data_IF_953703421865
#
_entry.id   IF_953703421865
#
_cell.length_a   1.000
_cell.length_b   1.000
_cell.length_c   1.000
_cell.angle_alpha   90.00
_cell.angle_beta   90.00
_cell.angle_gamma   90.00
#
_symmetry.space_group_name_H-M   'P 1'
#
loop_
_entity.id
_entity.type
_entity.pdbx_description
1 polymer ?
#
# COMPACT_ATOMS: atom_id res chain seq x y z
N UNK A 1 23.08 30.01 -0.59
CA UNK A 1 22.14 30.05 -0.98
C UNK A 1 22.42 29.16 -2.09
N UNK A 2 21.18 28.69 -2.12
CA UNK A 2 21.13 28.23 -3.80
C UNK A 2 20.55 29.12 -4.65
N UNK A 3 21.04 29.24 -5.75
CA UNK A 3 20.00 30.27 -6.94
C UNK A 3 18.66 29.32 -6.92
N UNK A 4 18.10 31.25 -6.53
CA UNK A 4 16.22 30.92 -6.84
C UNK A 4 16.22 30.43 -8.33
N UNK A 5 15.50 29.28 -8.90
CA UNK A 5 15.16 29.21 -10.20
C UNK A 5 13.71 29.47 -10.33
N UNK A 6 13.04 29.72 -9.48
CA UNK A 6 11.65 30.01 -9.78
C UNK A 6 11.54 31.61 -10.13
N UNK A 7 10.28 31.96 -10.51
CA UNK A 7 9.87 32.87 -11.31
C UNK A 7 8.74 33.63 -10.39
N UNK A 8 8.04 35.00 -10.91
CA UNK A 8 7.26 36.04 -9.93
C UNK A 8 5.53 35.01 -10.03
N UNK A 9 5.24 33.95 -10.84
CA UNK A 9 3.68 33.18 -10.23
C UNK A 9 4.44 31.95 -9.18
N UNK A 10 5.47 31.51 -9.29
CA UNK A 10 5.81 30.38 -8.06
C UNK A 10 5.65 31.52 -6.82
N UNK A 11 6.70 32.46 -7.09
CA UNK A 11 6.83 33.54 -5.52
C UNK A 11 5.03 33.84 -5.06
N UNK A 12 4.22 34.10 -5.63
CA UNK A 12 3.14 34.40 -5.55
C UNK A 12 1.92 33.17 -5.18
N UNK A 13 2.49 32.19 -5.44
CA UNK A 13 1.83 31.25 -4.99
C UNK A 13 2.11 30.91 -3.56
N UNK A 14 3.60 30.70 -2.87
CA UNK A 14 4.06 30.56 -1.99
C UNK A 14 3.78 31.58 -0.77
N UNK A 15 3.51 32.88 -1.44
CA UNK A 15 2.97 33.78 -0.65
C UNK A 15 1.08 33.58 -0.12
N UNK A 16 0.49 32.86 -1.63
CA UNK A 16 -0.92 32.78 -1.02
C UNK A 16 -1.24 31.78 -0.35
N UNK A 17 -0.30 30.67 -0.55
CA UNK A 17 -1.07 29.35 0.11
C UNK A 17 -0.06 28.51 1.70
N UNK A 18 0.10 29.94 2.56
CA UNK A 18 0.69 29.18 3.79
C UNK A 18 -0.19 28.66 4.68
N UNK A 19 -0.42 27.36 4.04
CA UNK A 19 -1.37 26.71 5.23
C UNK A 19 -0.68 25.55 5.72
N UNK A 20 -0.04 24.69 5.59
CA UNK A 20 0.80 23.48 6.47
C UNK A 20 1.62 23.02 6.06
N UNK A 21 2.21 23.82 5.39
CA UNK A 21 3.92 23.90 5.07
C UNK A 21 4.69 22.19 4.67
N UNK A 22 3.70 22.02 4.63
CA UNK A 22 3.89 20.29 3.38
C UNK A 22 4.00 20.81 1.56
N UNK A 23 4.67 20.30 0.90
CA UNK A 23 5.14 20.26 -0.50
C UNK A 23 4.52 19.68 -1.12
N UNK A 24 4.07 19.52 -2.37
CA UNK A 24 3.41 18.55 -3.24
C UNK A 24 4.47 17.88 -3.39
N UNK A 25 4.13 16.41 -3.45
CA UNK A 25 4.90 15.26 -3.48
C UNK A 25 6.27 15.32 -4.16
N UNK A 26 6.94 14.92 -4.06
CA UNK A 26 8.14 15.11 -4.94
C UNK A 26 8.46 13.86 -6.00
N UNK A 27 7.56 12.82 -6.09
CA UNK A 27 7.37 12.13 -7.18
C UNK A 27 6.60 12.82 -8.08
N UNK A 28 5.72 13.96 -7.93
CA UNK A 28 4.70 14.37 -9.08
C UNK A 28 5.54 15.68 -9.36
N UNK A 29 6.68 16.19 -8.82
CA UNK A 29 7.62 17.31 -9.35
C UNK A 29 8.37 16.31 -10.26
N UNK A 30 8.69 15.55 -9.99
CA UNK A 30 9.81 14.93 -11.01
C UNK A 30 9.03 14.27 -12.79
N UNK A 31 7.99 13.76 -11.75
CA UNK A 31 7.08 13.47 -13.29
C UNK A 31 6.84 15.06 -13.93
N UNK A 32 6.41 15.88 -13.65
CA UNK A 32 6.10 17.01 -14.07
C UNK A 32 7.40 16.95 -15.04
N UNK A 33 8.44 17.30 -14.51
CA UNK A 33 10.00 17.08 -15.48
C UNK A 33 9.84 16.41 -16.61
N UNK A 34 9.36 15.00 -16.50
CA UNK A 34 9.77 14.31 -17.43
C UNK A 34 8.12 14.54 -18.78
N UNK A 35 7.52 14.77 -18.19
CA UNK A 35 6.46 15.07 -19.13
C UNK A 35 6.70 16.37 -19.83
N UNK A 36 6.94 17.27 -19.37
CA UNK A 36 7.65 18.62 -19.66
C UNK A 36 8.79 18.17 -20.93
N UNK A 37 9.41 17.22 -20.41
CA UNK A 37 10.66 17.49 -21.03
C UNK A 37 10.04 16.53 -22.69
N UNK A 38 9.43 15.43 -22.36
CA UNK A 38 9.06 14.98 -23.55
C UNK A 38 8.08 15.52 -24.00
N UNK A 39 7.31 16.23 -23.62
CA UNK A 39 6.50 17.60 -24.61
C UNK A 39 7.24 18.20 -25.37
N UNK A 40 8.61 18.78 -24.93
CA UNK A 40 9.19 19.71 -25.75
C UNK A 40 10.30 18.89 -26.83
N UNK A 41 10.11 17.52 -26.69
CA UNK A 41 10.86 16.38 -27.62
C UNK A 41 9.42 16.12 -28.85
N UNK A 42 8.66 16.10 -27.90
CA UNK A 42 7.20 16.20 -29.20
C UNK A 42 7.15 17.50 -29.84
N UNK A 43 6.83 18.51 -29.61
CA UNK A 43 6.88 19.40 -29.95
C UNK A 43 7.94 19.57 -30.95
N UNK A 44 9.11 19.35 -30.66
CA UNK A 44 10.25 19.74 -31.77
C UNK A 44 10.01 19.14 -33.51
N UNK A 45 10.00 17.25 -32.75
CA UNK A 45 9.48 16.66 -33.73
C UNK A 45 7.95 16.95 -34.65
N UNK A 46 7.33 18.06 -34.01
CA UNK A 46 6.33 18.23 -35.39
C UNK A 46 6.10 19.74 -35.64
N UNK A 47 7.05 19.96 -35.40
CA UNK A 47 7.62 21.56 -35.89
C UNK A 47 7.29 23.05 -34.86
N UNK A 48 6.84 22.48 -33.84
CA UNK A 48 6.08 23.44 -32.78
C UNK A 48 7.07 24.38 -32.40
N UNK A 49 8.19 23.50 -31.93
CA UNK A 49 9.61 24.54 -31.00
C UNK A 49 10.74 24.48 -32.50
N UNK A 50 11.72 25.18 -31.99
CA UNK A 50 13.02 24.93 -32.71
C UNK A 50 13.33 24.08 -32.10
N UNK A 51 14.50 23.22 -32.81
CA UNK A 51 15.15 22.08 -32.30
C UNK A 51 15.81 22.09 -31.30
N UNK A 52 17.02 22.85 -31.34
CA UNK A 52 17.96 23.41 -30.00
C UNK A 52 17.04 23.91 -28.71
N UNK A 53 15.79 24.72 -28.64
CA UNK A 53 15.64 25.40 -27.62
C UNK A 53 14.51 23.90 -27.00
N UNK A 54 13.93 22.68 -28.41
CA UNK A 54 13.61 21.61 -27.90
C UNK A 54 13.96 20.87 -27.09
N UNK A 55 15.64 20.61 -27.06
CA UNK A 55 16.48 19.80 -26.41
C UNK A 55 16.47 20.22 -25.40
N UNK A 56 17.42 21.36 -25.40
CA UNK A 56 17.25 22.42 -23.87
C UNK A 56 15.96 22.37 -22.89
N UNK A 57 14.72 22.38 -23.46
CA UNK A 57 13.65 22.24 -22.44
C UNK A 57 14.08 20.79 -22.28
N UNK A 58 13.97 19.76 -22.61
CA UNK A 58 14.06 18.32 -22.42
C UNK A 58 14.67 18.05 -21.71
N UNK A 59 16.15 18.62 -21.70
CA UNK A 59 17.66 18.77 -20.57
C UNK A 59 17.08 19.00 -19.30
N UNK A 60 16.21 20.21 -19.23
CA UNK A 60 16.21 20.88 -18.04
C UNK A 60 14.93 20.10 -16.99
N UNK A 61 13.67 19.31 -18.43
CA UNK A 61 13.17 18.67 -17.44
C UNK A 61 13.42 17.10 -16.94
N UNK A 62 14.45 16.34 -17.83
CA UNK A 62 15.12 15.83 -17.39
C UNK A 62 16.01 15.78 -16.06
N UNK A 63 16.63 16.84 -16.16
CA UNK A 63 17.59 17.50 -14.46
C UNK A 63 16.45 17.43 -13.21
N UNK A 64 15.14 17.92 -13.68
CA UNK A 64 14.31 17.41 -12.47
C UNK A 64 13.57 16.40 -12.23
N UNK A 65 13.51 15.57 -13.11
CA UNK A 65 13.02 14.14 -13.28
C UNK A 65 14.15 13.40 -12.83
N UNK A 66 15.31 13.32 -12.81
CA UNK A 66 16.44 13.23 -11.46
C UNK A 66 16.76 13.69 -10.39
N UNK A 67 15.54 14.97 -9.78
CA UNK A 67 15.92 14.93 -8.86
C UNK A 67 16.79 16.33 -8.13
N UNK A 68 17.43 16.41 -9.28
CA UNK A 68 19.12 17.45 -8.87
C UNK A 68 18.02 19.15 -8.28
N UNK A 69 16.62 19.54 -8.79
CA UNK A 69 16.28 20.50 -8.11
C UNK A 69 15.13 20.18 -7.15
N UNK A 70 14.95 19.23 -6.61
CA UNK A 70 13.84 18.63 -5.80
C UNK A 70 13.41 19.99 -5.02
N UNK A 71 14.24 21.24 -4.13
CA UNK A 71 14.46 22.11 -3.60
C UNK A 71 14.01 23.56 -4.22
N UNK A 72 13.82 23.63 -5.20
CA UNK A 72 13.04 24.42 -6.16
C UNK A 72 11.45 24.21 -6.39
N UNK A 73 10.84 23.41 -5.70
CA UNK A 73 9.66 23.33 -5.29
C UNK A 73 8.59 23.87 -4.16
N UNK A 74 8.93 25.09 -3.83
CA UNK A 74 8.18 25.11 -2.46
C UNK A 74 6.94 25.35 -2.37
N UNK A 75 5.99 25.53 -3.17
CA UNK A 75 4.60 25.73 -3.11
C UNK A 75 3.81 24.32 -2.10
N UNK A 76 3.22 24.96 -0.71
CA UNK A 76 1.99 24.44 -0.51
C UNK A 76 1.03 23.44 -1.55
N UNK A 77 0.99 22.15 -0.37
CA UNK A 77 -0.03 21.18 -1.32
C UNK A 77 -1.17 21.54 -1.33
N UNK A 78 -1.76 22.05 -0.06
CA UNK A 78 -2.92 23.13 0.16
C UNK A 78 -3.01 24.54 -0.66
N UNK A 79 -3.19 24.34 -2.13
CA UNK A 79 -3.05 25.13 -3.74
C UNK A 79 -4.07 25.61 -4.54
N UNK A 80 -3.90 26.05 -5.18
CA UNK A 80 -4.88 25.86 -6.24
C UNK A 80 -5.55 24.28 -6.80
N UNK A 81 -6.79 24.23 -7.02
CA UNK A 81 -7.14 22.79 -6.86
C UNK A 81 -6.86 22.10 -8.02
N UNK A 82 -6.32 22.83 -9.12
CA UNK A 82 -6.17 21.96 -10.16
C UNK A 82 -4.70 21.69 -10.67
N UNK A 83 -3.52 22.13 -9.28
CA UNK A 83 -2.29 22.49 -9.50
C UNK A 83 -1.87 23.00 -10.58
N UNK A 84 -2.38 24.23 -10.68
CA UNK A 84 -1.72 25.29 -11.85
C UNK A 84 -0.90 25.79 -11.20
N UNK A 85 -0.59 26.27 -10.20
CA UNK A 85 0.68 26.72 -8.98
C UNK A 85 1.57 25.74 -9.37
N UNK A 86 1.62 24.47 -9.11
CA UNK A 86 2.78 23.63 -9.37
C UNK A 86 3.14 22.99 -10.70
N UNK A 87 2.48 23.32 -11.30
CA UNK A 87 2.72 23.37 -13.03
C UNK A 87 3.27 24.58 -13.22
N UNK A 88 3.04 26.07 -12.72
CA UNK A 88 3.85 27.34 -12.83
C UNK A 88 5.15 27.06 -12.27
N UNK A 89 5.21 26.86 -11.49
CA UNK A 89 6.22 26.10 -10.59
C UNK A 89 7.69 25.49 -11.66
N UNK A 90 6.86 24.25 -11.73
CA UNK A 90 7.75 23.55 -12.71
C UNK A 90 7.72 24.33 -14.24
N UNK A 91 7.27 25.01 -15.38
CA UNK A 91 7.47 25.61 -16.03
C UNK A 91 8.33 26.90 -16.14
N UNK A 92 8.53 27.72 -14.91
CA UNK A 92 9.69 28.90 -14.64
C UNK A 92 10.71 28.30 -14.56
N UNK A 93 10.81 27.23 -13.31
CA UNK A 93 12.20 26.57 -13.12
C UNK A 93 12.73 25.74 -14.45
N UNK A 94 11.95 25.11 -15.28
CA UNK A 94 12.78 24.26 -16.72
C UNK A 94 12.43 25.80 -17.65
N UNK A 95 12.33 26.65 -17.33
CA UNK A 95 12.55 27.95 -18.68
C UNK A 95 13.73 28.16 -18.27
N UNK A 96 14.16 28.79 -16.79
CA UNK A 96 15.14 29.28 -16.30
C UNK A 96 16.38 28.17 -16.97
N UNK A 97 16.35 26.90 -16.13
CA UNK A 97 17.01 25.61 -16.74
C UNK A 97 17.45 25.98 -17.92
N UNK A 98 16.32 26.09 -19.25
CA UNK A 98 16.69 25.74 -20.78
C UNK A 98 17.45 27.47 -21.06
N UNK A 99 17.68 28.39 -20.46
CA UNK A 99 18.26 29.67 -20.91
C UNK A 99 17.47 30.86 -21.41
N UNK A 100 18.39 31.37 -22.33
CA UNK A 100 18.06 32.03 -23.03
C UNK A 100 16.58 31.94 -24.50
N UNK A 101 15.86 32.32 -24.37
CA UNK A 101 14.75 31.73 -25.60
C UNK A 101 13.91 31.66 -24.98
N UNK A 102 13.77 30.50 -24.01
CA UNK A 102 12.79 29.87 -23.28
C UNK A 102 11.71 30.76 -22.52
N UNK A 103 10.71 30.41 -22.78
CA UNK A 103 9.54 31.14 -21.77
C UNK A 103 8.67 30.14 -21.47
N UNK A 104 7.82 30.22 -20.06
CA UNK A 104 7.37 29.23 -19.09
C UNK A 104 6.05 28.98 -19.96
N UNK A 105 5.33 29.64 -20.22
CA UNK A 105 4.31 29.57 -21.06
C UNK A 105 4.21 28.95 -22.84
N UNK A 106 4.91 30.26 -23.96
CA UNK A 106 5.31 29.43 -25.04
C UNK A 106 5.52 28.99 -25.71
N UNK A 107 6.89 28.26 -24.60
CA UNK A 107 8.14 26.84 -24.92
C UNK A 107 7.57 26.05 -23.99
N UNK A 108 7.69 26.00 -22.68
CA UNK A 108 7.77 24.54 -21.67
C UNK A 108 6.47 24.08 -21.66
N UNK A 109 4.96 25.20 -21.70
CA UNK A 109 3.79 24.62 -21.57
C UNK A 109 3.05 24.28 -22.97
N UNK A 110 4.20 24.38 -23.88
CA UNK A 110 3.31 24.37 -25.32
C UNK A 110 2.36 22.55 -25.37
N UNK A 111 1.26 23.21 -26.18
CA UNK A 111 0.45 21.76 -26.09
C UNK A 111 0.04 21.48 -24.52
N UNK A 112 0.14 22.36 -23.64
CA UNK A 112 -0.63 21.81 -21.69
C UNK A 112 -1.59 22.78 -21.32
N UNK A 113 -1.74 22.05 -20.39
CA UNK A 113 -2.87 23.03 -19.43
C UNK A 113 -2.67 21.87 -17.84
N UNK A 114 -2.31 23.29 -17.41
CA UNK A 114 -1.92 22.56 -15.90
C UNK A 114 -3.75 21.62 -15.36
N UNK A 115 -4.81 21.65 -15.98
CA UNK A 115 -5.85 20.71 -15.92
C UNK A 115 -5.39 19.39 -16.70
N UNK A 116 -4.28 19.19 -17.91
CA UNK A 116 -4.31 17.81 -18.10
C UNK A 116 -3.11 17.34 -17.52
N UNK A 117 -2.34 18.52 -17.46
CA UNK A 117 -0.47 17.93 -17.16
C UNK A 117 -0.46 17.54 -15.95
N UNK A 118 -0.94 18.26 -14.81
CA UNK A 118 -0.98 18.08 -13.30
C UNK A 118 -1.12 16.17 -12.57
N UNK A 119 -2.58 16.61 -13.42
CA UNK A 119 -3.25 14.94 -13.20
C UNK A 119 -2.66 13.86 -13.49
N UNK A 120 -1.93 13.91 -14.91
CA UNK A 120 -1.42 13.13 -15.55
C UNK A 120 0.20 12.76 -14.72
N UNK A 121 0.48 13.70 -14.33
CA UNK A 121 1.74 13.29 -13.38
C UNK A 121 1.31 12.93 -12.01
N UNK A 122 0.37 13.21 -11.74
CA UNK A 122 -0.05 12.20 -10.76
C UNK A 122 -0.58 11.12 -10.49
N UNK A 123 -0.78 11.20 -11.45
CA UNK A 123 -1.60 8.98 -12.46
C UNK A 123 -0.49 8.97 -12.36
N UNK A 124 1.06 9.49 -13.17
CA UNK A 124 2.29 8.41 -13.49
C UNK A 124 2.73 8.53 -12.18
N UNK A 125 3.36 9.48 -11.44
CA UNK A 125 3.42 9.11 -9.59
C UNK A 125 3.41 8.12 -9.06
N UNK A 126 1.78 7.51 -9.26
CA UNK A 126 1.29 6.79 -7.96
C UNK A 126 1.47 5.48 -9.37
N UNK A 127 0.63 5.23 -10.23
CA UNK A 127 1.45 4.12 -11.15
C UNK A 127 3.09 3.78 -11.26
N UNK A 128 4.33 4.46 -11.06
CA UNK A 128 5.54 4.34 -10.74
C UNK A 128 6.13 3.86 -9.24
N UNK A 129 5.11 4.10 -8.56
CA UNK A 129 5.44 4.37 -7.23
C UNK A 129 4.98 2.72 -6.73
N UNK A 130 3.93 2.77 -6.92
CA UNK A 130 3.05 1.07 -7.41
C UNK A 130 4.05 0.17 -7.47
N UNK A 131 4.32 0.65 -8.97
CA UNK A 131 4.93 -0.39 -9.81
C UNK A 131 6.62 -0.99 -9.24
N UNK A 132 6.97 -0.10 -8.88
CA UNK A 132 8.89 -0.08 -8.36
C UNK A 132 9.01 0.06 -7.46
N UNK A 133 8.03 -0.19 -6.12
CA UNK A 133 8.06 0.29 -4.34
C UNK A 133 7.36 -0.51 -3.91
N UNK A 134 5.86 -0.38 -4.22
CA UNK A 134 4.84 -0.87 -3.08
C UNK A 134 4.19 -2.20 -3.83
N UNK A 135 4.24 -2.74 -4.86
CA UNK A 135 4.19 -3.73 -5.75
C UNK A 135 5.56 -5.20 -4.88
N UNK A 136 6.86 -5.19 -5.35
CA UNK A 136 8.22 -5.43 -4.65
C UNK A 136 7.64 -5.90 -3.15
N UNK A 137 7.69 -4.98 -2.70
CA UNK A 137 7.55 -4.65 -1.01
C UNK A 137 6.42 -5.89 -0.88
N UNK A 138 5.23 -6.01 -1.08
CA UNK A 138 4.14 -6.60 -1.00
C UNK A 138 4.46 -7.88 -1.37
N UNK A 139 5.08 -7.97 -2.86
CA UNK A 139 5.62 -9.72 -2.98
C UNK A 139 7.08 -9.84 -2.02
N UNK A 140 7.60 -9.50 -1.39
CA UNK A 140 8.30 -9.56 -0.33
C UNK A 140 7.85 -10.21 0.64
N UNK A 141 6.76 -9.74 0.98
CA UNK A 141 5.77 -10.10 2.17
C UNK A 141 5.26 -11.11 2.09
N UNK A 142 4.73 -11.23 0.94
CA UNK A 142 3.83 -12.70 0.70
C UNK A 142 5.32 -13.54 0.92
N UNK A 143 6.26 -13.75 0.00
CA UNK A 143 7.30 -14.58 -0.17
C UNK A 143 7.49 -15.33 1.28
N UNK A 144 7.69 -13.96 2.62
CA UNK A 144 8.32 -14.16 3.90
C UNK A 144 7.01 -14.87 4.54
N UNK A 145 5.85 -14.69 4.72
CA UNK A 145 4.99 -15.14 4.99
C UNK A 145 4.62 -16.81 5.05
N UNK A 146 4.80 -17.09 2.95
CA UNK A 146 4.64 -18.06 2.78
C UNK A 146 6.17 -19.39 3.04
N UNK A 147 6.90 -18.52 3.20
CA UNK A 147 7.73 -19.48 3.88
C UNK A 147 7.55 -20.21 5.53
N UNK A 148 7.19 -18.89 6.45
CA UNK A 148 6.55 -19.81 7.72
C UNK A 148 5.85 -20.57 7.29
N UNK A 149 4.76 -19.87 6.43
CA UNK A 149 3.55 -21.24 6.58
C UNK A 149 4.43 -22.90 6.58
N UNK A 150 5.28 -22.99 5.70
CA UNK A 150 5.89 -24.21 5.28
C UNK A 150 6.89 -24.51 6.76
N UNK A 151 7.45 -23.59 7.01
CA UNK A 151 8.41 -23.78 8.40
C UNK A 151 7.24 -24.31 9.61
N UNK A 152 6.25 -23.75 9.76
CA UNK A 152 5.38 -23.96 11.05
C UNK A 152 4.25 -25.16 10.18
N UNK A 153 4.39 -26.16 9.08
CA UNK A 153 3.31 -26.52 8.75
C UNK A 153 2.86 -27.76 9.91
N UNK A 154 3.66 -28.39 10.85
CA UNK A 154 3.55 -29.43 11.74
C UNK A 154 3.34 -28.57 13.05
N UNK A 155 3.27 -27.47 12.98
CA UNK A 155 2.94 -26.90 14.49
C UNK A 155 1.75 -27.08 14.97
N UNK A 156 1.39 -27.64 15.25
CA UNK A 156 0.29 -27.60 15.88
C UNK A 156 -0.58 -26.57 17.00
N UNK A 157 -1.28 -25.98 16.83
CA UNK A 157 -2.14 -25.04 18.08
C UNK A 157 -3.53 -25.16 18.19
N UNK A 158 -3.78 -24.27 19.51
CA UNK A 158 -5.36 -24.01 19.22
C UNK A 158 -6.08 -23.43 18.38
N UNK A 159 -7.01 -23.80 17.36
CA UNK A 159 -7.92 -22.57 16.79
C UNK A 159 -8.60 -21.98 17.56
N UNK A 160 -9.00 -20.32 17.12
CA UNK A 160 -9.58 -19.32 18.03
C UNK A 160 -10.81 -19.14 16.95
N UNK A 161 -12.14 -18.92 17.67
CA UNK A 161 -13.02 -17.90 17.12
C UNK A 161 -14.14 -17.15 18.45
N UNK A 162 -14.07 -15.99 18.12
CA UNK A 162 -14.50 -15.13 18.97
C UNK A 162 -13.07 -15.06 20.22
N UNK A 163 -12.01 -15.05 19.90
CA UNK A 163 -11.10 -15.47 20.75
C UNK A 163 -11.56 -16.53 21.90
N UNK A 164 -12.37 -17.32 21.68
CA UNK A 164 -12.84 -18.71 22.31
C UNK A 164 -12.39 -19.51 21.84
N UNK A 165 -11.48 -20.96 22.41
CA UNK A 165 -10.78 -22.12 22.22
C UNK A 165 -11.85 -22.92 21.09
N UNK A 166 -11.21 -23.03 20.28
CA UNK A 166 -12.07 -24.16 19.56
C UNK A 166 -11.36 -25.35 19.04
N UNK A 167 -11.37 -25.96 17.08
CA UNK A 167 -10.38 -27.15 17.23
C UNK A 167 -9.09 -26.93 16.66
N UNK A 168 -7.99 -27.47 16.50
CA UNK A 168 -6.80 -27.23 16.43
C UNK A 168 -6.69 -27.10 14.91
N UNK A 169 -5.83 -26.47 15.30
CA UNK A 169 -5.17 -26.10 13.54
C UNK A 169 -3.65 -25.84 13.67
N UNK A 170 -3.00 -26.32 12.21
CA UNK A 170 -1.61 -25.75 12.39
C UNK A 170 -1.19 -23.96 12.20
N UNK A 171 -0.13 -23.63 13.16
CA UNK A 171 0.44 -22.31 12.84
C UNK A 171 0.66 -21.98 11.27
N UNK A 172 1.09 -22.84 10.77
CA UNK A 172 1.20 -22.93 8.90
C UNK A 172 0.20 -22.58 8.43
N UNK A 173 -0.98 -23.05 9.05
CA UNK A 173 -2.10 -23.16 8.23
C UNK A 173 -2.90 -21.37 8.45
N UNK A 174 -2.79 -21.05 9.50
CA UNK A 174 -2.85 -19.35 9.93
C UNK A 174 -1.81 -18.67 8.45
N UNK A 175 -0.20 -18.66 8.68
CA UNK A 175 0.43 -18.01 8.07
C UNK A 175 0.14 -18.39 6.80
N UNK A 176 -0.43 -19.10 6.23
CA UNK A 176 -0.72 -19.62 4.81
C UNK A 176 -1.82 -18.87 4.50
N UNK A 177 -2.68 -18.67 4.99
CA UNK A 177 -3.71 -17.69 5.15
C UNK A 177 -3.78 -15.96 5.60
N UNK A 178 -2.47 -15.37 6.23
CA UNK A 178 -2.33 -14.49 5.87
C UNK A 178 -1.00 -14.03 4.67
N UNK A 179 -0.28 -14.92 3.85
CA UNK A 179 0.08 -15.01 2.83
C UNK A 179 -1.01 -15.18 1.91
N UNK A 180 -2.02 -15.48 1.29
CA UNK A 180 -3.08 -15.46 0.73
C UNK A 180 -3.87 -14.39 0.68
N UNK A 181 -4.08 -13.93 1.72
CA UNK A 181 -4.26 -12.50 2.12
C UNK A 181 -3.76 -11.55 1.39
N UNK A 182 -2.51 -11.18 1.73
CA UNK A 182 -1.49 -10.41 0.64
C UNK A 182 -1.56 -10.42 -0.30
N UNK A 183 -1.31 -11.86 -1.08
CA UNK A 183 -1.36 -12.14 -2.63
C UNK A 183 -2.45 -11.32 -3.19
N UNK A 184 -3.70 -11.87 -2.32
CA UNK A 184 -5.05 -11.60 -3.01
C UNK A 184 -4.99 -9.30 -2.86
N UNK A 185 -4.21 -9.07 -1.77
CA UNK A 185 -3.95 -7.51 -2.05
C UNK A 185 -3.13 -7.42 -3.09
N UNK A 186 -2.40 -8.03 -3.45
CA UNK A 186 -1.19 -7.50 -4.84
C UNK A 186 -2.21 -7.63 -5.71
N UNK A 187 -3.10 -8.59 -6.44
CA UNK A 187 -3.92 -8.32 -7.06
C UNK A 187 -4.96 -7.49 -7.47
N UNK A 188 -5.68 -6.87 -5.97
CA UNK A 188 -6.60 -6.00 -6.44
C UNK A 188 -5.85 -4.67 -6.95
N UNK A 189 -4.09 -4.56 -6.39
CA UNK A 189 -3.55 -3.06 -6.44
C UNK A 189 -3.56 -3.44 -8.03
N UNK A 190 -2.84 -4.58 -8.60
CA UNK A 190 -2.35 -4.78 -10.17
C UNK A 190 -3.56 -4.69 -11.43
N UNK A 191 -4.89 -5.11 -10.40
CA UNK A 191 -6.42 -4.64 -11.48
C UNK A 191 -6.25 -3.47 -11.72
N UNK A 192 -5.52 -2.29 -10.77
CA UNK A 192 -6.23 -0.57 -11.01
C UNK A 192 -5.36 -0.59 -12.35
N UNK A 193 -3.95 -0.86 -12.37
CA UNK A 193 -2.58 0.15 -13.06
C UNK A 193 -3.19 0.35 -14.51
N UNK A 194 -3.71 -0.62 -14.96
CA UNK A 194 -4.62 -0.04 -16.62
C UNK A 194 -4.69 0.68 -16.22
N UNK A 195 -6.24 1.22 -15.45
CA UNK A 195 -6.72 2.34 -15.67
C UNK A 195 -5.76 3.85 -15.08
N UNK A 196 -5.53 3.39 -13.92
CA UNK A 196 -4.24 4.56 -13.61
C UNK A 196 -3.22 5.02 -14.50
N UNK A 197 -2.68 4.14 -15.23
CA UNK A 197 -1.97 4.28 -16.83
C UNK A 197 -2.51 5.36 -18.01
N UNK A 198 -4.05 5.27 -17.62
CA UNK A 198 -4.76 6.33 -18.79
C UNK A 198 -4.68 7.96 -18.44
N UNK A 199 -3.62 8.17 -18.96
CA UNK A 199 -3.49 9.49 -18.22
C UNK A 199 -4.25 10.82 -19.20
N UNK A 200 -4.94 11.72 -18.57
CA UNK A 200 -5.86 13.11 -19.19
C UNK A 200 -5.17 13.72 -20.70
N UNK A 201 -3.51 13.77 -20.60
CA UNK A 201 -2.28 14.40 -21.11
C UNK A 201 -2.97 14.87 -22.72
N UNK A 202 -3.25 15.81 -23.41
CA UNK A 202 -3.75 15.95 -24.77
C UNK A 202 -5.21 16.84 -24.43
N UNK A 203 -6.05 16.55 -23.25
CA UNK A 203 -7.45 17.30 -23.30
C UNK A 203 -7.10 18.63 -23.12
N UNK A 204 -5.92 19.22 -23.03
CA UNK A 204 -6.11 20.57 -22.42
C UNK A 204 -6.17 21.02 -21.03
N UNK A 205 -7.52 22.17 -21.76
CA UNK A 205 -8.06 23.06 -20.75
C UNK A 205 -9.28 22.05 -20.34
N UNK A 206 -10.09 21.77 -21.16
CA UNK A 206 -11.29 20.97 -20.73
C UNK A 206 -11.73 19.56 -21.69
N UNK A 207 -10.63 18.85 -22.02
CA UNK A 207 -10.64 17.71 -23.03
C UNK A 207 -10.91 18.01 -24.71
N UNK A 208 -10.64 19.20 -25.15
CA UNK A 208 -11.01 19.54 -26.45
C UNK A 208 -9.72 19.03 -27.06
N UNK A 209 -8.41 19.08 -26.44
CA UNK A 209 -7.42 19.02 -26.86
C UNK A 209 -7.05 20.75 -27.89
N UNK A 210 -7.54 21.44 -27.32
CA UNK A 210 -7.77 22.75 -27.96
C UNK A 210 -5.80 23.80 -28.37
N UNK A 211 -5.27 24.07 -29.55
CA UNK A 211 -3.92 24.65 -29.38
C UNK A 211 -3.13 23.24 -29.35
N UNK A 212 -3.50 22.00 -29.83
CA UNK A 212 -2.37 20.92 -29.31
C UNK A 212 -2.70 20.93 -31.43
N UNK A 213 -1.30 19.58 -31.44
CA UNK A 213 -1.42 19.05 -32.52
C UNK A 213 -1.93 18.02 -32.64
N UNK A 214 -2.89 16.93 -33.33
CA UNK A 214 -3.67 15.66 -33.14
C UNK A 214 -2.51 14.50 -32.56
N UNK A 215 -1.12 14.94 -33.45
CA UNK A 215 -0.29 13.47 -32.47
C UNK A 215 0.30 13.74 -31.05
N UNK A 216 0.45 14.92 -30.83
CA UNK A 216 1.07 15.99 -29.90
C UNK A 216 0.85 14.59 -28.51
N UNK A 217 -0.39 14.25 -28.16
CA UNK A 217 -0.69 13.54 -26.91
C UNK A 217 0.15 12.14 -26.87
N UNK A 218 0.14 11.27 -28.34
CA UNK A 218 0.27 9.97 -28.86
C UNK A 218 1.92 10.15 -28.51
N UNK A 219 2.33 11.34 -28.78
CA UNK A 219 4.30 10.85 -29.05
C UNK A 219 4.71 10.90 -27.96
N UNK A 220 4.07 11.90 -26.91
CA UNK A 220 4.50 12.04 -25.18
C UNK A 220 4.19 11.06 -24.26
N UNK A 221 2.99 10.30 -24.50
CA UNK A 221 3.12 8.97 -24.01
C UNK A 221 3.58 7.98 -24.41
N UNK A 222 4.31 7.61 -25.82
CA UNK A 222 4.62 6.69 -26.40
C UNK A 222 6.14 6.75 -25.75
N UNK A 223 6.48 8.10 -25.87
CA UNK A 223 8.02 8.68 -24.82
C UNK A 223 7.96 7.91 -24.16
N UNK A 224 7.35 8.46 -23.01
CA UNK A 224 7.51 8.31 -21.22
C UNK A 224 7.05 6.61 -21.23
N UNK A 225 6.41 6.06 -21.96
CA UNK A 225 6.48 4.56 -22.09
C UNK A 225 7.62 3.93 -22.33
N UNK A 226 8.21 4.29 -23.48
CA UNK A 226 9.59 3.89 -24.02
C UNK A 226 10.36 4.23 -23.00
N UNK A 227 10.85 5.13 -22.01
CA UNK A 227 11.60 5.52 -21.52
C UNK A 227 11.63 4.81 -19.82
N UNK A 228 10.65 4.87 -19.54
CA UNK A 228 10.28 4.22 -18.00
C UNK A 228 9.60 2.76 -17.88
N UNK A 229 9.71 2.07 -18.94
CA UNK A 229 8.63 0.46 -19.23
C UNK A 229 7.25 0.63 -19.06
N UNK A 230 6.81 1.74 -18.18
CA UNK A 230 5.32 1.64 -17.18
C UNK A 230 4.26 1.79 -18.84
N UNK A 231 3.06 0.93 -18.54
CA UNK A 231 2.03 1.00 -19.18
C UNK A 231 1.05 2.37 -19.36
N UNK A 232 1.51 3.13 -20.42
CA UNK A 232 1.35 4.42 -20.31
C UNK A 232 -0.12 4.57 -21.81
N UNK A 233 -1.38 5.09 -21.33
CA UNK A 233 -2.30 5.33 -22.54
C UNK A 233 -3.17 6.20 -22.45
N UNK A 234 -3.71 6.45 -23.82
CA UNK A 234 -4.61 7.84 -23.83
C UNK A 234 -5.96 7.58 -23.05
N UNK A 235 -6.92 8.20 -22.37
CA UNK A 235 -8.05 7.59 -21.35
C UNK A 235 -9.16 6.87 -23.14
N UNK A 236 -10.33 6.97 -22.02
CA UNK A 236 -11.13 5.78 -22.94
C UNK A 236 -12.20 7.11 -23.75
N UNK A 237 -12.37 8.19 -22.52
CA UNK A 237 -12.48 9.87 -22.84
C UNK A 237 -12.53 10.62 -22.16
N UNK A 238 -11.86 11.95 -23.77
CA UNK A 238 -10.69 12.97 -22.54
C UNK A 238 -11.55 14.03 -21.49
N UNK A 239 -13.27 14.04 -21.43
CA UNK A 239 -14.14 14.92 -21.08
C UNK A 239 -13.93 13.98 -19.67
N UNK A 240 -14.26 12.12 -19.54
CA UNK A 240 -14.28 12.12 -17.95
C UNK A 240 -12.86 12.18 -17.87
N UNK A 241 -11.88 12.05 -18.25
CA UNK A 241 -10.13 12.01 -17.80
C UNK A 241 -9.93 13.43 -17.12
N UNK A 242 -10.58 14.53 -17.54
CA UNK A 242 -10.63 15.82 -17.18
C UNK A 242 -11.71 16.39 -15.74
N UNK A 243 -12.13 15.66 -16.19
CA UNK A 243 -13.69 15.90 -15.02
C UNK A 243 -13.52 14.97 -13.63
N UNK A 244 -12.97 13.59 -14.26
CA UNK A 244 -13.08 12.91 -12.59
C UNK A 244 -11.69 12.50 -12.51
N UNK A 245 -11.10 11.23 -11.32
CA UNK A 245 -10.17 10.95 -10.64
C UNK A 245 -10.86 9.56 -9.90
N UNK A 246 -11.40 8.61 -10.81
CA UNK A 246 -12.15 7.46 -10.50
C UNK A 246 -11.10 6.49 -10.12
N UNK A 247 -10.25 6.38 -11.71
CA UNK A 247 -8.64 5.55 -11.14
C UNK A 247 -8.01 5.82 -9.94
N UNK A 248 -7.58 7.06 -9.49
CA UNK A 248 -7.19 7.48 -8.33
C UNK A 248 -7.77 6.76 -6.94
N UNK A 249 -9.20 6.89 -6.97
CA UNK A 249 -10.05 6.58 -6.42
C UNK A 249 -10.12 5.06 -5.88
N UNK A 250 -10.12 4.26 -7.11
CA UNK A 250 -10.00 2.90 -7.10
C UNK A 250 -9.01 2.39 -6.99
N UNK A 251 -7.49 3.26 -6.88
CA UNK A 251 -6.31 2.89 -6.28
C UNK A 251 -6.27 2.86 -5.04
N UNK A 252 -6.89 3.90 -4.64
CA UNK A 252 -6.76 4.36 -2.93
C UNK A 252 -7.52 3.27 -2.58
N UNK A 253 -8.68 2.68 -2.77
CA UNK A 253 -9.71 2.23 -2.64
C UNK A 253 -9.15 0.55 -2.03
N UNK A 254 -8.49 0.00 -3.47
CA UNK A 254 -7.46 -1.01 -3.25
C UNK A 254 -6.32 -1.22 -1.91
N UNK A 255 -5.39 -0.32 -2.31
CA UNK A 255 -5.18 0.44 -0.99
C UNK A 255 -5.34 0.33 0.31
N UNK A 256 -6.72 0.76 0.88
CA UNK A 256 -7.62 0.86 1.99
C UNK A 256 -7.54 -1.00 2.22
N UNK A 257 -7.98 -1.62 1.07
CA UNK A 257 -8.31 -3.31 1.92
C UNK A 257 -6.85 -3.84 1.91
N UNK A 258 -5.87 -3.47 1.21
CA UNK A 258 -4.30 -4.09 1.78
C UNK A 258 -4.18 -3.44 3.16
N UNK A 259 -4.12 -2.32 3.47
CA UNK A 259 -4.08 -2.10 5.09
C UNK A 259 -4.97 -2.67 5.87
N UNK A 260 -5.60 -2.54 5.60
CA UNK A 260 -6.74 -3.34 6.38
C UNK A 260 -6.38 -4.77 7.06
N UNK A 261 -6.29 -5.79 5.80
CA UNK A 261 -5.37 -7.08 5.35
C UNK A 261 -3.85 -6.80 6.65
N UNK A 262 -3.33 -5.92 6.60
CA UNK A 262 -1.93 -5.38 7.57
C UNK A 262 -2.09 -5.55 8.29
N UNK A 263 -3.49 -4.82 8.85
CA UNK A 263 -4.03 -4.69 10.14
C UNK A 263 -4.51 -5.58 10.80
N UNK A 264 -4.75 -6.83 10.51
CA UNK A 264 -4.96 -8.45 11.27
C UNK A 264 -4.27 -8.91 11.37
N UNK A 265 -3.43 -8.56 10.55
CA UNK A 265 -2.03 -9.83 10.23
C UNK A 265 -1.10 -9.25 11.51
N UNK A 266 -0.76 -7.89 11.54
CA UNK A 266 -0.12 -7.38 12.52
C UNK A 266 -0.79 -7.13 14.04
N UNK A 267 -2.44 -7.46 14.12
CA UNK A 267 -2.96 -7.67 15.36
C UNK A 267 -2.79 -9.15 16.30
N UNK A 268 -3.06 -9.89 15.12
CA UNK A 268 -2.77 -11.14 15.05
C UNK A 268 -1.12 -11.62 15.86
N UNK A 269 -0.63 -11.19 14.95
CA UNK A 269 1.15 -11.33 15.63
C UNK A 269 1.56 -11.06 16.97
N UNK A 270 1.05 -9.83 17.12
CA UNK A 270 1.23 -9.32 18.52
C UNK A 270 0.04 -9.84 19.22
N UNK A 271 -0.66 -10.71 19.02
CA UNK A 271 -1.47 -11.50 20.55
C UNK A 271 -0.98 -12.96 20.24
N UNK A 272 -0.86 -13.58 19.35
CA UNK A 272 -0.08 -14.47 19.33
C UNK A 272 1.59 -14.47 20.33
N UNK A 273 1.91 -13.56 19.84
CA UNK A 273 3.36 -12.80 20.54
C UNK A 273 3.17 -12.62 22.34
N UNK A 274 2.15 -12.37 23.08
CA UNK A 274 1.46 -11.69 24.17
C UNK A 274 2.26 -12.54 24.96
N UNK A 275 2.76 -11.74 26.25
CA UNK A 275 2.98 -12.50 27.74
C UNK A 275 4.20 -12.02 28.12
N UNK A 276 5.43 -12.79 28.01
CA UNK A 276 5.88 -14.46 27.77
C UNK A 276 5.04 -15.81 28.67
N UNK A 277 4.58 -14.95 29.97
CA UNK A 277 4.34 -15.78 31.30
C UNK A 277 2.44 -15.30 31.03
N UNK A 278 2.10 -14.47 30.93
CA UNK A 278 0.52 -14.09 31.15
C UNK A 278 -0.21 -13.74 29.95
N UNK A 279 0.22 -14.41 28.94
CA UNK A 279 0.13 -14.30 27.64
C UNK A 279 -0.28 -15.80 26.70
N UNK A 280 -0.67 -15.22 25.49
CA UNK A 280 -0.67 -16.36 24.46
C UNK A 280 1.27 -16.96 24.55
N UNK A 281 1.60 -16.25 24.25
CA UNK A 281 2.87 -16.61 24.06
C UNK A 281 3.74 -18.11 23.04
N UNK A 282 2.62 -17.91 22.09
CA UNK A 282 2.95 -19.18 20.86
C UNK A 282 3.82 -18.62 19.75
N UNK A 283 4.26 -17.62 19.88
CA UNK A 283 5.10 -16.98 19.01
C UNK A 283 6.26 -16.28 20.46
N UNK A 284 7.41 -16.17 19.60
CA UNK A 284 8.79 -15.52 19.88
C UNK A 284 8.90 -14.24 19.02
N UNK A 285 9.02 -12.83 19.17
CA UNK A 285 8.70 -11.66 18.23
C UNK A 285 11.02 -11.60 18.55
N UNK A 286 11.15 -10.89 17.45
CA UNK A 286 12.14 -10.32 17.20
C UNK A 286 12.40 -9.49 18.72
N UNK A 287 13.72 -9.59 19.52
CA UNK A 287 13.99 -8.27 20.07
C UNK A 287 14.78 -7.50 19.49
N UNK A 288 14.08 -6.04 18.76
CA UNK A 288 15.20 -4.87 18.00
C UNK A 288 14.85 -3.38 19.05
N UNK A 289 14.43 -3.40 19.93
CA UNK A 289 14.96 -2.78 21.52
C UNK A 289 14.39 -3.02 22.94
N UNK A 290 15.11 -1.92 23.60
CA UNK A 290 14.29 -2.36 25.10
C UNK A 290 12.90 -1.69 24.82
N UNK A 291 11.54 -2.85 25.12
CA UNK A 291 10.72 -2.82 25.51
C UNK A 291 9.65 -1.55 26.51
N UNK A 292 10.90 -1.53 27.69
CA UNK A 292 10.19 -0.57 28.95
C UNK A 292 11.53 0.13 29.67
N UNK A 293 11.58 0.97 30.01
CA UNK A 293 12.56 1.88 30.16
C UNK A 293 12.40 1.36 32.16
N UNK A 294 11.80 0.69 32.57
CA UNK A 294 11.97 0.47 34.41
C UNK A 294 11.51 -1.04 33.78
N UNK A 295 10.99 -1.89 33.02
CA UNK A 295 10.82 -3.14 33.13
C UNK A 295 11.93 -4.51 32.13
N UNK A 296 12.67 -4.48 32.93
CA UNK A 296 13.77 -5.50 32.21
C UNK A 296 13.66 -6.49 31.57
N UNK A 297 13.63 -6.94 30.54
CA UNK A 297 13.28 -8.01 29.53
C UNK A 297 12.18 -8.02 28.90
N UNK A 298 11.33 -6.70 29.18
CA UNK A 298 10.31 -6.61 28.15
C UNK A 298 10.74 -6.41 26.73
N UNK A 299 9.81 -7.17 26.40
CA UNK A 299 9.76 -7.12 24.66
C UNK A 299 8.56 -6.99 24.18
N UNK A 300 8.47 -5.26 23.65
CA UNK A 300 7.55 -5.28 22.98
C UNK A 300 7.01 -5.61 21.30
N UNK A 301 5.73 -5.68 20.81
CA UNK A 301 5.58 -6.13 19.56
C UNK A 301 5.52 -4.91 18.70
N UNK A 302 6.90 -4.21 18.65
CA UNK A 302 6.95 -2.82 17.95
C UNK A 302 6.37 -2.44 16.36
N UNK A 303 6.87 -3.68 15.74
CA UNK A 303 6.67 -3.76 14.15
C UNK A 303 5.34 -3.89 13.97
N UNK A 304 4.34 -4.79 14.52
CA UNK A 304 3.23 -4.54 14.43
C UNK A 304 2.38 -3.55 15.24
N UNK A 305 3.03 -2.53 15.77
CA UNK A 305 2.50 -1.68 16.33
C UNK A 305 2.22 -0.41 15.67
N UNK A 306 3.43 -0.79 14.86
CA UNK A 306 3.20 0.27 13.42
C UNK A 306 2.92 0.42 12.48
N UNK A 307 2.72 -1.39 11.85
CA UNK A 307 1.70 -1.45 10.87
C UNK A 307 0.66 -0.94 10.98
N UNK A 308 -0.28 -1.23 12.26
CA UNK A 308 -1.16 -1.07 13.25
C UNK A 308 -1.69 0.48 12.60
N UNK A 309 -0.95 0.98 13.05
CA UNK A 309 -0.81 2.81 12.72
C UNK A 309 -0.84 3.46 11.38
N UNK A 310 0.27 2.61 10.52
CA UNK A 310 0.32 3.19 8.89
C UNK A 310 -1.28 2.37 8.44
N UNK A 311 -1.86 1.36 9.09
CA UNK A 311 -3.11 1.20 8.80
C UNK A 311 -4.20 1.98 8.46
N UNK A 312 -4.60 2.54 9.82
CA UNK A 312 -5.21 3.86 10.28
C UNK A 312 -4.96 4.84 9.50
N UNK A 313 -3.86 5.30 9.30
CA UNK A 313 -3.53 6.20 8.90
C UNK A 313 -3.76 6.18 6.54
N UNK A 314 -3.77 5.06 6.19
CA UNK A 314 -4.01 4.79 5.28
C UNK A 314 -6.16 5.03 4.70
N UNK A 315 -6.50 4.53 5.94
CA UNK A 315 -8.04 4.52 5.71
C UNK A 315 -8.33 6.30 5.89
N UNK A 316 -7.52 6.67 6.79
CA UNK A 316 -7.94 7.78 6.84
C UNK A 316 -7.49 8.82 5.37
N UNK A 317 -6.22 9.02 4.83
CA UNK A 317 -6.07 9.18 4.01
C UNK A 317 -7.33 8.61 2.41
N UNK A 318 -7.55 7.61 2.21
CA UNK A 318 -8.64 7.33 1.67
C UNK A 318 -9.99 7.52 1.90
N UNK A 319 -10.24 7.95 2.82
CA UNK A 319 -11.13 8.85 2.92
C UNK A 319 -11.53 10.22 2.53
N UNK A 320 -10.41 10.97 2.70
CA UNK A 320 -9.93 12.18 1.85
C UNK A 320 -9.62 12.16 0.81
N UNK A 321 -9.19 11.08 0.22
CA UNK A 321 -9.02 10.81 -1.74
C UNK A 321 -11.04 10.81 -2.13
N UNK A 322 -11.38 9.75 -1.48
CA UNK A 322 -13.09 9.57 -1.67
C UNK A 322 -13.71 10.69 -1.88
N UNK A 323 -13.64 11.84 -0.82
CA UNK A 323 -14.46 13.11 -0.48
C UNK A 323 -13.86 13.89 -1.69
N UNK A 324 -12.22 14.00 -2.14
CA UNK A 324 -11.84 14.71 -3.53
C UNK A 324 -12.16 14.37 -4.02
N UNK A 325 -12.61 13.15 -5.07
CA UNK A 325 -12.47 12.61 -5.97
C UNK A 325 -14.02 12.78 -6.11
N UNK A 326 -15.49 12.74 -4.80
CA UNK A 326 -16.59 13.04 -5.50
C UNK A 326 -16.94 14.85 -6.22
N UNK A 327 -15.87 15.81 -6.05
CA UNK A 327 -15.90 17.04 -6.32
C UNK A 327 -15.83 17.50 -7.72
N UNK A 328 -15.51 16.90 -8.19
CA UNK A 328 -15.93 17.04 -10.03
C UNK A 328 -16.98 18.14 -10.27
N UNK A 329 -16.88 19.78 -10.61
CA UNK A 329 -18.10 20.17 -11.42
C UNK A 329 -17.83 20.26 -12.77
N UNK A 330 -18.41 19.70 -13.51
CA UNK A 330 -18.39 19.89 -15.02
C UNK A 330 -17.29 18.81 -15.91
N UNK A 331 -16.15 20.25 -16.51
CA UNK A 331 -15.24 19.80 -16.82
C UNK A 331 -13.66 19.44 -15.92
N UNK A 332 -13.83 19.52 -14.91
CA UNK A 332 -12.47 19.97 -13.95
C UNK A 332 -13.10 19.30 -12.52
N UNK A 333 -12.24 18.23 -11.62
CA UNK A 333 -12.14 18.39 -10.93
C UNK A 333 -10.73 19.05 -9.98
N UNK A 334 -11.16 20.16 -9.23
CA UNK A 334 -10.31 20.80 -8.57
C UNK A 334 -9.54 20.76 -7.23
N UNK A 335 -9.57 19.55 -7.25
CA UNK A 335 -9.03 18.68 -5.97
C UNK A 335 -7.39 17.89 -5.86
N UNK A 336 -6.86 18.06 -7.06
CA UNK A 336 -5.71 17.19 -7.47
C UNK A 336 -4.88 17.24 -6.36
N UNK A 337 -4.33 18.11 -5.75
CA UNK A 337 -3.10 18.40 -4.91
C UNK A 337 -3.64 17.22 -4.06
N UNK A 338 -4.33 17.33 -2.78
CA UNK A 338 -5.08 16.66 -1.73
C UNK A 338 -4.98 15.19 -2.38
N UNK A 339 -5.35 14.71 -3.36
CA UNK A 339 -5.39 13.51 -3.85
C UNK A 339 -4.30 13.10 -3.82
N UNK A 340 -3.06 13.48 -4.80
CA UNK A 340 -1.53 13.71 -4.50
C UNK A 340 -0.94 13.35 -3.34
N UNK A 341 -1.34 14.35 -2.17
CA UNK A 341 -1.00 13.70 -0.99
C UNK A 341 -1.17 12.55 -0.26
N UNK A 342 -2.71 12.77 -0.13
CA UNK A 342 -2.92 11.19 0.39
C UNK A 342 -2.70 10.21 -0.45
N UNK A 343 -2.59 9.65 -1.45
CA UNK A 343 -2.82 8.76 -1.98
C UNK A 343 -0.80 8.11 -2.07
N UNK A 344 0.05 9.22 -2.56
CA UNK A 344 1.11 8.58 -2.72
C UNK A 344 1.78 8.76 -1.10
N UNK A 345 1.90 9.04 -0.49
CA UNK A 345 1.92 8.75 1.03
C UNK A 345 1.01 7.92 1.75
N UNK A 346 -0.07 7.39 1.30
CA UNK A 346 -0.57 5.64 1.45
C UNK A 346 0.41 4.84 0.62
N UNK A 347 0.92 4.83 -0.59
CA UNK A 347 1.65 4.29 -1.37
C UNK A 347 2.93 4.00 -0.36
N UNK A 348 3.57 4.91 -0.25
CA UNK A 348 4.95 4.92 0.68
C UNK A 348 4.54 4.44 2.17
N UNK A 349 3.57 4.72 2.70
CA UNK A 349 3.44 3.93 3.87
C UNK A 349 3.12 2.82 4.33
N UNK A 350 2.19 2.00 2.63
CA UNK A 350 2.11 0.69 2.85
C UNK A 350 3.11 -0.13 2.33
N UNK A 351 4.38 0.50 1.25
CA UNK A 351 5.33 -0.34 0.99
C UNK A 351 6.42 0.03 2.05
N UNK A 352 6.72 0.70 2.74
CA UNK A 352 8.03 0.64 3.79
C UNK A 352 6.87 -0.45 5.18
N UNK A 353 5.55 -0.08 5.50
CA UNK A 353 5.33 -1.38 6.41
C UNK A 353 5.34 -2.58 6.00
N UNK A 354 5.37 -2.85 4.88
CA UNK A 354 5.09 -4.40 4.41
C UNK A 354 7.02 -4.63 4.20
N UNK A 355 7.98 -4.13 4.07
CA UNK A 355 9.08 -3.88 4.20
C UNK A 355 9.13 -4.58 5.75
N UNK A 356 8.69 -3.71 6.53
CA UNK A 356 9.21 -3.73 8.06
C UNK A 356 8.93 -4.93 8.44
N UNK A 357 7.37 -5.30 8.14
CA UNK A 357 6.79 -6.33 8.96
C UNK A 357 7.50 -7.63 8.35
N UNK A 358 7.76 -7.86 7.03
CA UNK A 358 8.99 -8.63 6.52
C UNK A 358 10.30 -9.07 7.40
N UNK A 359 10.84 -7.95 7.43
CA UNK A 359 12.72 -8.15 7.74
C UNK A 359 13.20 -8.37 9.08
N UNK A 360 12.03 -7.18 9.35
CA UNK A 360 12.01 -6.75 11.26
C UNK A 360 10.88 -7.34 12.20
N UNK A 361 10.22 -8.33 11.67
CA UNK A 361 9.13 -9.31 12.27
C UNK A 361 9.22 -10.47 11.50
N UNK A 362 8.66 -10.89 10.62
CA UNK A 362 8.04 -12.52 10.27
C UNK A 362 9.40 -13.11 10.17
N UNK A 363 10.39 -12.26 9.48
CA UNK A 363 12.26 -13.17 9.26
C UNK A 363 11.84 -13.88 10.13
N UNK A 364 12.21 -13.10 11.29
CA UNK A 364 13.10 -13.57 12.71
C UNK A 364 12.22 -14.39 13.77
N UNK A 365 10.64 -14.64 13.42
CA UNK A 365 9.57 -14.98 14.18
C UNK A 365 9.81 -16.80 14.27
N UNK A 366 10.15 -16.68 15.47
CA UNK A 366 9.91 -18.47 15.91
C UNK A 366 8.86 -18.75 16.74
N UNK A 367 8.23 -20.10 16.42
CA UNK A 367 7.12 -20.67 17.01
C UNK A 367 7.77 -21.02 18.50
N UNK A 368 6.67 -21.00 19.46
CA UNK A 368 6.94 -21.51 20.57
C UNK A 368 6.15 -22.55 20.82
N UNK A 369 6.59 -24.14 20.55
CA UNK A 369 6.19 -25.24 20.04
C UNK A 369 5.55 -25.69 21.63
N UNK A 370 5.83 -25.17 22.48
CA UNK A 370 5.42 -26.10 24.08
C UNK A 370 4.38 -25.21 24.60
N UNK A 371 4.43 -24.05 24.02
CA UNK A 371 3.13 -23.46 24.25
C UNK A 371 1.83 -23.46 23.62
N UNK A 372 2.06 -23.74 21.86
CA UNK A 372 1.24 -24.01 21.12
C UNK A 372 0.71 -25.58 21.24
N UNK A 373 1.61 -26.47 21.46
CA UNK A 373 0.78 -27.76 22.05
C UNK A 373 0.06 -27.70 23.38
N UNK A 374 0.83 -27.02 24.26
CA UNK A 374 -0.10 -26.92 25.59
C UNK A 374 -1.78 -26.43 25.64
N UNK A 375 -2.17 -25.21 24.69
CA UNK A 375 -3.11 -24.87 24.15
C UNK A 375 -3.58 -25.62 24.15
N UNK A 376 -3.50 -26.47 22.70
CA UNK A 376 -4.14 -27.42 21.58
C UNK A 376 -4.16 -28.39 22.77
N UNK A 377 -3.65 -29.48 23.43
CA UNK A 377 -4.22 -30.28 24.14
C UNK A 377 -5.45 -29.68 25.56
N UNK A 378 -5.21 -28.17 25.88
CA UNK A 378 -6.01 -27.68 26.81
C UNK A 378 -7.20 -27.17 26.96
N UNK A 379 -7.77 -27.33 25.13
CA UNK A 379 -8.96 -27.06 24.52
C UNK A 379 -10.26 -28.35 24.78
N UNK A 380 -11.27 -28.08 25.72
CA UNK A 380 -12.14 -29.01 25.32
C UNK A 380 -12.77 -28.89 23.84
N UNK A 381 -13.06 -28.06 23.42
CA UNK A 381 -13.43 -28.13 21.58
C UNK A 381 -12.97 -29.30 20.88
N UNK A 382 -11.54 -29.83 21.44
CA UNK A 382 -11.23 -31.96 20.62
C UNK A 382 -12.23 -32.31 21.08
N UNK A 383 -12.90 -32.56 21.95
CA UNK A 383 -14.27 -33.16 22.24
C UNK A 383 -15.09 -33.71 20.87
N UNK A 384 -15.45 -32.69 20.11
CA UNK A 384 -15.48 -33.01 19.09
C UNK A 384 -14.93 -34.61 18.08
N UNK A 385 -14.26 -34.62 18.11
CA UNK A 385 -13.16 -35.52 17.50
C UNK A 385 -13.64 -36.96 18.19
N UNK A 386 -14.30 -36.92 19.24
CA UNK A 386 -14.85 -37.78 19.91
C UNK A 386 -16.30 -38.40 19.29
N UNK A 387 -17.27 -37.19 19.00
CA UNK A 387 -18.11 -37.24 18.20
C UNK A 387 -18.75 -38.96 17.67
N UNK A 388 -18.24 -38.94 16.18
CA UNK A 388 -18.17 -40.12 15.78
C UNK A 388 -18.13 -41.40 16.16
N UNK A 389 -17.10 -41.64 17.47
CA UNK A 389 -16.80 -42.80 18.06
C UNK A 389 -17.76 -43.40 19.59
N UNK A 390 -18.43 -41.79 20.03
CA UNK A 390 -19.07 -42.15 21.59
C UNK A 390 -20.05 -41.59 21.32
N UNK A 391 -20.50 -40.71 20.48
CA UNK A 391 -21.77 -39.89 20.30
C UNK A 391 -22.25 -38.72 20.76
N UNK A 392 -22.52 -37.71 20.33
CA UNK A 392 -22.78 -36.14 20.65
C UNK A 392 -22.95 -35.75 22.94
N UNK A 393 -23.60 -36.72 23.38
CA UNK A 393 -24.56 -36.48 24.44
C UNK A 393 -22.86 -37.13 25.53
N UNK A 394 -22.60 -38.23 25.35
CA UNK A 394 -21.52 -38.73 26.06
C UNK A 394 -20.06 -37.77 25.87
N UNK A 395 -20.07 -37.17 24.44
CA UNK A 395 -18.74 -36.31 24.55
C UNK A 395 -19.31 -35.10 25.12
N UNK A 396 -20.43 -34.41 25.02
CA UNK A 396 -20.82 -33.43 26.43
C UNK A 396 -20.51 -33.46 27.72
N UNK A 397 -20.95 -34.81 28.20
CA UNK A 397 -20.81 -34.55 29.95
C UNK A 397 -19.56 -34.88 29.91
N UNK A 398 -18.38 -35.65 29.21
CA UNK A 398 -16.67 -35.24 29.47
C UNK A 398 -16.70 -34.31 29.54
N UNK A 399 -16.96 -33.37 28.53
CA UNK A 399 -16.75 -31.93 28.31
C UNK A 399 -17.20 -31.06 29.70
N UNK A 400 -18.29 -31.25 30.16
CA UNK A 400 -19.04 -30.95 31.45
C UNK A 400 -18.11 -31.22 32.36
N UNK A 401 -17.84 -32.41 32.68
CA UNK A 401 -17.17 -32.74 33.99
C UNK A 401 -15.20 -32.26 33.59
N UNK A 402 -14.93 -32.62 32.40
CA UNK A 402 -13.41 -32.09 32.41
C UNK A 402 -13.53 -30.20 32.65
N UNK A 403 -14.31 -29.62 32.25
CA UNK A 403 -14.65 -28.12 32.63
C UNK A 403 -15.02 -27.85 33.97
N UNK A 404 -16.00 -28.61 34.81
CA UNK A 404 -16.22 -28.21 36.51
C UNK A 404 -15.14 -28.97 37.10
N UNK A 405 -13.93 -30.15 36.65
CA UNK A 405 -12.77 -30.72 37.06
C UNK A 405 -11.85 -29.80 37.55
N UNK A 406 -11.46 -29.12 35.99
CA UNK A 406 -10.27 -28.51 35.71
C UNK A 406 -9.16 -29.63 35.08
N UNK A 407 -9.75 -30.56 35.10
CA UNK A 407 -8.90 -32.25 34.40
C UNK A 407 -9.18 -31.81 33.04
N UNK A 408 -7.25 -32.52 32.38
CA UNK A 408 -8.09 -32.69 30.86
C UNK A 408 -9.02 -33.53 30.37
N UNK A 409 -9.42 -33.51 29.03
CA UNK A 409 -10.21 -33.91 28.21
C UNK A 409 -10.01 -35.78 28.59
N UNK A 410 -8.74 -35.90 27.95
CA UNK A 410 -7.74 -37.07 28.10
C UNK A 410 -8.43 -38.09 29.52
N UNK A 411 -8.11 -37.02 30.04
CA UNK A 411 -8.29 -38.34 31.61
C UNK A 411 -9.68 -38.24 32.25
N UNK A 412 -10.97 -37.55 32.11
CA UNK A 412 -12.02 -37.72 32.15
C UNK A 412 -12.37 -38.95 31.60
N UNK A 413 -12.28 -38.40 30.00
CA UNK A 413 -12.84 -39.63 28.73
C UNK A 413 -12.16 -40.91 29.26
N UNK A 414 -10.85 -41.34 29.83
CA UNK A 414 -10.47 -42.82 30.45
C UNK A 414 -11.35 -43.03 31.54
N UNK A 415 -11.29 -42.31 32.22
CA UNK A 415 -12.24 -42.65 33.55
C UNK A 415 -13.39 -43.11 33.78
N UNK A 416 -14.61 -42.37 32.27
CA UNK A 416 -15.39 -42.97 31.39
C UNK A 416 -16.00 -43.97 30.92
N UNK A 417 -14.91 -44.18 30.89
CA UNK A 417 -14.59 -45.64 30.03
C UNK A 417 -14.27 -45.62 28.30
N UNK A 418 -13.53 -44.98 27.96
CA UNK A 418 -13.65 -44.74 26.60
C UNK A 418 -11.97 -45.36 26.13
N UNK A 419 -11.93 -46.19 25.07
CA UNK A 419 -11.29 -47.13 24.89
C UNK A 419 -10.01 -45.98 24.39
N UNK A 420 -8.47 -46.76 25.41
CA UNK A 420 -7.57 -45.55 25.06
C UNK A 420 -6.66 -45.52 23.03
N UNK A 421 -7.37 -46.63 22.60
CA UNK A 421 -7.06 -46.65 20.92
C UNK A 421 -7.78 -45.72 20.13
N UNK A 422 -9.49 -45.45 21.11
CA UNK A 422 -9.97 -44.60 20.22
C UNK A 422 -9.33 -42.90 20.81
N UNK A 423 -8.96 -42.82 21.96
CA UNK A 423 -8.38 -41.51 22.38
C UNK A 423 -7.17 -41.13 21.61
N UNK A 424 -5.83 -42.19 21.15
CA UNK A 424 -5.34 -41.82 20.34
C UNK A 424 -5.27 -41.56 18.83
N UNK A 425 -6.57 -42.40 18.43
CA UNK A 425 -6.92 -41.91 17.28
C UNK A 425 -7.47 -40.42 17.24
N UNK A 426 -8.82 -40.41 17.86
CA UNK A 426 -9.78 -39.14 17.91
C UNK A 426 -8.55 -38.03 18.14
N UNK A 427 -8.12 -38.08 19.31
CA UNK A 427 -7.65 -36.66 19.85
C UNK A 427 -6.11 -36.59 19.46
N UNK A 428 -5.88 -37.00 18.04
CA UNK A 428 -4.25 -36.61 17.55
C UNK A 428 -4.80 -35.33 16.70
N UNK A 429 -4.17 -34.38 17.37
CA UNK A 429 -4.85 -33.20 16.88
C UNK A 429 -3.66 -32.35 15.97
N UNK A 430 -2.81 -33.57 14.72
CA UNK A 430 -2.15 -33.19 13.95
C UNK A 430 -3.11 -33.47 12.34
N UNK A 431 -4.05 -34.94 12.85
CA UNK A 431 -5.04 -34.91 12.17
C UNK A 431 -6.02 -34.82 11.80
N UNK A 432 -6.91 -34.10 12.90
CA UNK A 432 -7.57 -32.83 13.12
C UNK A 432 -7.61 -31.55 12.85
N UNK A 433 -6.30 -31.26 12.42
CA UNK A 433 -5.99 -30.13 11.73
C UNK A 433 -6.14 -30.08 10.31
N UNK A 434 -6.50 -31.44 9.85
CA UNK A 434 -6.44 -32.07 8.11
C UNK A 434 -8.19 -32.56 8.23
N UNK A 435 -9.05 -31.98 6.68
CA UNK A 435 -9.69 -33.20 6.33
C UNK A 435 -9.31 -34.60 6.54
N UNK A 436 -10.26 -36.02 7.02
CA UNK A 436 -9.49 -37.26 6.75
C UNK A 436 -10.74 -37.97 6.51
N UNK A 437 -10.46 -39.09 6.09
CA UNK A 437 -11.83 -40.16 6.06
C UNK A 437 -11.60 -40.92 8.01
#
# INVERSE_FOLDING_TARGET
MAEQLWGGETTKAVDNFPVSGERVPVPVVRWLGRIKGAAAEANGALGGLEPDLAERIAAAGQAIAEGEHDDQFPIDVFQTGSGTSSNMNANEVIANLAGDGAHANDHVNMGQSSNDVFPSAVHLAALDEVTHDLLPAMGGLEGALKSKAEQFADVVKAGRTHLMDAVPVTLGQEFGGYAAQVRLGVQRVEGTLRRVGQIPLGGTATGTGLNTHPEFAAKVREKLAADTGLEISGPLDPFEAQANRDALVELSGALKVYAVSLNKIANDLALMGSGPRAGLAELRLPELQKGSSIMPGKVNPVIPEVVIQVAAQVIGNDAAVTVAGSQGQFELNVRVPLIARNLLDSIKLLASASRLLNEKCVAGLEANEEMTERHAEATLATATALNPHIGYDRAADIVKTAAESGRSLREVALEQGVEPAVLEEALDHRRMARPHE
#
